data_IF_774729989264
#
_entry.id   IF_774729989264
#
_cell.length_a   1.000
_cell.length_b   1.000
_cell.length_c   1.000
_cell.angle_alpha   90.00
_cell.angle_beta   90.00
_cell.angle_gamma   90.00
#
_symmetry.space_group_name_H-M   'P 1'
#
loop_
_entity.id
_entity.type
_entity.pdbx_description
1 polymer ?
#
# COMPACT_ATOMS: atom_id res chain seq x y z
N UNK A 1 16.01 6.68 -3.10
CA UNK A 1 14.29 6.80 -3.39
C UNK A 1 14.05 5.99 -4.77
N UNK A 2 15.15 5.26 -5.07
CA UNK A 2 14.70 4.35 -6.23
C UNK A 2 14.61 3.33 -5.76
N UNK A 3 13.26 2.49 -6.40
CA UNK A 3 12.47 1.61 -5.23
C UNK A 3 11.60 1.49 -4.50
N UNK A 4 11.36 3.09 -4.49
CA UNK A 4 9.71 3.04 -3.85
C UNK A 4 8.46 2.67 -4.36
N UNK A 5 8.09 1.48 -3.86
CA UNK A 5 6.56 0.96 -4.34
C UNK A 5 5.30 1.06 -3.33
N UNK A 6 4.62 1.29 -4.16
CA UNK A 6 3.03 1.30 -3.40
C UNK A 6 2.00 0.23 -4.14
N UNK A 7 1.61 -0.74 -2.93
CA UNK A 7 0.62 -1.52 -3.93
C UNK A 7 -1.04 -0.98 -2.91
N UNK A 8 -1.36 -1.12 -4.44
CA UNK A 8 -2.89 -0.53 -4.06
C UNK A 8 -4.08 -1.49 -4.12
N UNK A 9 -4.53 -2.14 -2.81
CA UNK A 9 -5.99 -3.59 -3.13
C UNK A 9 -7.08 -2.53 -3.33
N UNK A 10 -7.86 -3.14 -4.63
CA UNK A 10 -8.87 -2.13 -4.81
C UNK A 10 -10.24 -3.56 -4.86
N UNK A 11 -11.51 -3.32 -4.37
CA UNK A 11 -12.83 -3.87 -4.60
C UNK A 11 -13.03 -3.52 -6.59
N UNK A 12 -13.13 -4.83 -7.29
CA UNK A 12 -13.41 -4.20 -8.38
C UNK A 12 -15.31 -4.47 -8.98
N UNK A 13 -15.72 -4.56 -7.58
CA UNK A 13 -17.39 -5.18 -7.49
C UNK A 13 -18.03 -5.71 -7.99
N UNK A 14 -17.53 -6.98 -8.10
CA UNK A 14 -17.65 -8.31 -8.71
C UNK A 14 -17.27 -9.64 -7.75
N UNK A 15 -17.39 -8.96 -6.39
CA UNK A 15 -17.13 -9.99 -5.47
C UNK A 15 -15.38 -10.59 -4.89
N UNK A 16 -14.56 -9.37 -5.96
CA UNK A 16 -13.03 -9.82 -5.66
C UNK A 16 -12.25 -8.57 -5.68
N UNK A 17 -11.06 -8.48 -4.97
CA UNK A 17 -10.31 -7.68 -4.85
C UNK A 17 -8.85 -7.56 -6.06
N UNK A 18 -8.32 -6.68 -6.50
CA UNK A 18 -7.61 -6.53 -7.65
C UNK A 18 -6.15 -5.82 -6.90
N UNK A 19 -4.90 -6.21 -7.28
CA UNK A 19 -3.82 -5.43 -6.69
C UNK A 19 -3.12 -5.07 -8.10
N UNK A 20 -3.23 -3.35 -7.38
CA UNK A 20 -2.30 -2.91 -8.22
C UNK A 20 -0.53 -2.09 -7.46
N UNK A 21 0.61 -2.37 -8.61
CA UNK A 21 1.72 -2.54 -8.15
C UNK A 21 1.94 -0.84 -8.55
N UNK A 22 2.34 -0.05 -7.83
CA UNK A 22 2.93 0.80 -8.65
C UNK A 22 4.38 1.02 -7.97
N UNK A 23 5.45 1.65 -9.23
CA UNK A 23 6.85 1.24 -8.59
C UNK A 23 7.63 2.29 -8.97
N UNK A 24 8.46 3.14 -8.03
CA UNK A 24 9.54 4.24 -8.90
C UNK A 24 10.54 3.87 -9.82
N UNK A 25 10.42 2.89 -10.57
CA UNK A 25 11.65 2.32 -11.43
C UNK A 25 12.64 3.22 -12.13
N UNK A 26 12.56 4.53 -11.58
CA UNK A 26 14.11 5.29 -12.08
C UNK A 26 14.79 5.90 -10.68
N UNK A 27 15.60 5.95 -10.79
CA UNK A 27 16.19 6.50 -9.59
C UNK A 27 16.30 8.42 -10.03
N UNK A 28 15.79 8.73 -8.27
CA UNK A 28 15.76 10.01 -8.29
C UNK A 28 14.32 10.55 -8.26
N UNK A 29 13.24 9.19 -8.69
CA UNK A 29 11.90 9.53 -8.83
C UNK A 29 11.56 9.04 -7.37
N UNK A 30 10.41 9.49 -6.83
CA UNK A 30 9.53 9.13 -5.60
C UNK A 30 7.90 8.41 -5.52
N UNK A 31 7.25 7.74 -5.16
CA UNK A 31 5.98 7.69 -5.09
C UNK A 31 5.09 9.05 -4.42
N UNK A 32 4.44 9.40 -4.51
CA UNK A 32 3.66 10.14 -4.03
C UNK A 32 2.33 9.66 -3.96
N UNK A 33 1.53 9.56 -2.69
CA UNK A 33 0.24 9.34 -2.43
C UNK A 33 -1.12 10.65 -1.89
N UNK A 34 -2.05 10.53 -2.72
CA UNK A 34 -2.64 12.11 -2.27
C UNK A 34 -4.32 11.64 -2.23
N UNK A 35 -4.41 11.66 -1.00
CA UNK A 35 -6.08 11.81 -1.05
C UNK A 35 -6.91 12.65 -1.39
N UNK A 36 -8.01 13.10 -2.27
CA UNK A 36 -8.21 14.39 -2.35
C UNK A 36 -9.99 13.74 -2.95
N UNK A 37 -11.20 14.38 -2.70
CA UNK A 37 -12.29 14.32 -3.23
C UNK A 37 -13.17 13.32 -3.64
N UNK A 38 -12.20 12.46 -2.28
CA UNK A 38 -12.89 11.01 -2.82
C UNK A 38 -12.44 9.70 -3.38
N UNK A 39 -11.50 10.27 -4.23
CA UNK A 39 -9.99 9.79 -4.95
C UNK A 39 -8.65 9.50 -4.28
N UNK A 40 -8.07 8.12 -4.14
CA UNK A 40 -6.82 8.49 -3.87
C UNK A 40 -5.89 8.08 -5.31
N UNK A 41 -5.08 9.46 -5.42
CA UNK A 41 -4.22 9.47 -6.56
C UNK A 41 -2.78 8.94 -6.11
N UNK A 42 -1.87 7.71 -6.54
CA UNK A 42 -0.80 7.29 -6.74
C UNK A 42 -0.27 7.77 -7.43
N UNK A 43 0.96 8.90 -7.48
CA UNK A 43 1.87 9.09 -8.62
C UNK A 43 3.42 8.98 -8.30
N UNK A 44 4.14 8.52 -9.56
CA UNK A 44 5.61 8.20 -9.49
C UNK A 44 5.60 9.51 -10.09
N UNK A 45 6.30 10.42 -9.16
CA UNK A 45 6.86 11.80 -9.22
C UNK A 45 8.50 12.04 -9.77
N UNK A 46 8.92 13.22 -10.53
CA UNK A 46 10.72 13.59 -10.39
C UNK A 46 10.99 13.73 -9.20
N UNK A 47 12.16 14.20 -9.26
CA UNK A 47 12.89 14.94 -8.22
C UNK A 47 12.17 16.11 -7.45
N UNK A 48 12.15 16.88 -8.78
CA UNK A 48 11.35 17.91 -8.65
C UNK A 48 9.45 18.16 -8.29
N UNK A 49 9.05 17.11 -8.16
CA UNK A 49 7.18 16.97 -7.57
C UNK A 49 7.10 16.67 -9.11
N UNK A 50 7.54 16.66 -10.30
CA UNK A 50 6.41 16.61 -11.47
C UNK A 50 6.39 15.22 -11.77
N UNK A 51 4.63 14.91 -11.88
CA UNK A 51 4.18 13.64 -12.01
C UNK A 51 4.42 13.31 -13.88
N UNK A 52 5.20 11.93 -13.07
CA UNK A 52 5.18 10.82 -14.47
C UNK A 52 4.75 9.96 -15.09
N UNK A 53 3.70 9.30 -13.87
CA UNK A 53 2.50 8.23 -14.45
C UNK A 53 2.01 8.48 -12.71
N UNK A 54 0.21 8.31 -12.76
CA UNK A 54 -0.28 8.64 -12.09
C UNK A 54 -1.47 7.60 -12.11
N UNK A 55 -1.61 6.47 -11.09
CA UNK A 55 -2.93 6.12 -11.03
C UNK A 55 -3.87 6.66 -9.91
N UNK A 56 -5.15 6.09 -10.28
CA UNK A 56 -6.24 7.18 -9.47
C UNK A 56 -7.29 5.64 -9.29
N UNK A 57 -7.56 5.94 -7.91
CA UNK A 57 -8.53 4.58 -7.24
C UNK A 57 -9.28 5.99 -6.49
N UNK A 58 -11.26 4.86 -6.67
CA UNK A 58 -12.18 5.80 -6.04
C UNK A 58 -11.51 5.39 -4.44
N UNK A 59 -11.93 6.13 -3.61
CA UNK A 59 -11.18 5.82 -2.37
C UNK A 59 -12.19 5.11 -1.51
N UNK A 60 -13.38 4.79 -1.97
CA UNK A 60 -14.74 3.93 -2.02
C UNK A 60 -14.64 2.50 -1.79
N UNK A 61 -13.33 2.37 -2.77
CA UNK A 61 -13.35 0.86 -3.33
C UNK A 61 -11.71 0.58 -2.71
N UNK A 62 -10.87 1.73 -2.71
CA UNK A 62 -9.42 0.82 -1.84
C UNK A 62 -9.92 0.24 -0.53
N UNK A 63 -9.63 -1.08 -0.14
CA UNK A 63 -9.67 -1.66 0.33
C UNK A 63 -7.80 -1.58 1.21
N UNK A 64 -7.05 -1.86 0.16
CA UNK A 64 -5.92 -1.54 1.06
C UNK A 64 -4.68 -0.61 0.36
N UNK A 65 -4.07 0.47 1.34
CA UNK A 65 -2.76 1.01 0.38
C UNK A 65 -1.77 0.69 1.25
N UNK A 66 -0.39 0.01 0.44
CA UNK A 66 0.90 -0.22 1.17
C UNK A 66 2.08 0.31 0.85
N UNK A 67 2.87 1.25 1.46
CA UNK A 67 3.60 1.93 1.19
C UNK A 67 5.04 0.89 1.79
N UNK A 68 6.09 0.79 0.36
CA UNK A 68 6.93 -0.43 0.94
C UNK A 68 8.25 0.84 0.33
N UNK A 69 8.88 1.56 0.82
CA UNK A 69 9.84 2.81 0.64
C UNK A 69 11.16 1.78 0.50
N UNK A 70 11.74 2.40 -0.35
CA UNK A 70 13.16 1.76 -0.38
C UNK A 70 13.85 1.45 0.60
N UNK A 71 14.78 1.06 0.61
CA UNK A 71 16.10 0.67 1.72
C UNK A 71 16.63 1.47 1.68
N UNK A 72 16.76 2.47 2.13
CA UNK A 72 17.59 3.53 2.27
C UNK A 72 17.71 4.60 3.90
N UNK A 73 16.82 3.72 4.61
CA UNK A 73 16.18 4.31 5.88
C UNK A 73 15.84 3.03 7.07
N UNK A 74 17.22 2.72 7.86
CA UNK A 74 16.77 1.65 8.82
C UNK A 74 15.74 1.63 9.61
N UNK A 75 14.72 0.86 9.18
CA UNK A 75 13.48 0.70 9.87
C UNK A 75 13.73 -1.03 10.20
N UNK A 76 13.88 -1.32 11.40
CA UNK A 76 13.50 -2.59 11.91
C UNK A 76 12.26 -3.13 11.72
N UNK A 77 12.23 -4.34 11.21
CA UNK A 77 10.91 -5.45 11.01
C UNK A 77 10.27 -5.57 12.44
N UNK A 78 9.16 -5.18 12.29
CA UNK A 78 8.03 -4.89 13.32
C UNK A 78 7.61 -6.33 13.76
N UNK A 79 8.43 -6.79 15.00
CA UNK A 79 8.08 -8.30 15.16
C UNK A 79 6.24 -8.56 15.91
N UNK A 80 5.47 -9.20 14.95
CA UNK A 80 3.95 -9.09 15.24
C UNK A 80 3.49 -10.52 15.57
N UNK A 81 4.02 -11.02 17.50
CA UNK A 81 3.46 -11.69 18.10
C UNK A 81 1.92 -11.94 18.42
N UNK A 82 0.97 -13.08 17.63
CA UNK A 82 -0.25 -12.79 18.25
C UNK A 82 -0.60 -13.80 18.99
N UNK A 83 -0.27 -13.07 20.13
CA UNK A 83 -0.91 -14.20 21.41
C UNK A 83 -2.42 -14.19 21.66
N UNK A 84 -2.84 -15.19 21.03
CA UNK A 84 -4.08 -15.33 20.86
C UNK A 84 -4.29 -17.01 21.63
N UNK A 85 -4.12 -17.67 22.72
CA UNK A 85 -4.60 -18.60 22.86
C UNK A 85 -5.83 -18.50 23.08
N UNK A 86 -6.67 -19.15 21.94
CA UNK A 86 -8.00 -19.60 22.32
C UNK A 86 -8.07 -20.96 23.39
N UNK A 87 -8.34 -20.08 24.34
CA UNK A 87 -9.08 -21.22 25.34
C UNK A 87 -9.64 -22.21 25.44
N UNK A 88 -8.94 -23.57 24.75
CA UNK A 88 -9.84 -24.50 24.75
C UNK A 88 -11.07 -24.83 25.66
N UNK A 89 -11.57 -24.54 25.04
CA UNK A 89 -13.13 -25.19 26.05
C UNK A 89 -13.37 -26.91 26.31
N UNK A 90 -12.71 -26.74 27.57
CA UNK A 90 -13.41 -27.90 28.56
C UNK A 90 -14.43 -28.95 27.35
N UNK A 91 -14.21 -29.94 27.47
CA UNK A 91 -14.75 -30.77 26.91
C UNK A 91 -15.33 -31.68 28.27
N UNK A 92 -16.54 -31.20 28.65
CA UNK A 92 -17.44 -32.03 29.88
C UNK A 92 -18.84 -31.50 29.40
N UNK A 93 -19.83 -32.37 29.21
CA UNK A 93 -20.08 -34.12 29.22
C UNK A 93 -21.09 -34.73 28.37
#
# INVERSE_FOLDING_TARGET
MKGDRVEAVVDTGQGGTQTFEIVATRAGRRIEVTSARGVIEVSEVTRSGTPVRTGRFMASRVVALVEHPAAESRERPVEVSTRRRMRAGSAEE
#
